data_IF_477810456090
#
_entry.id   IF_477810456090
#
_cell.length_a   1.000
_cell.length_b   1.000
_cell.length_c   1.000
_cell.angle_alpha   90.00
_cell.angle_beta   90.00
_cell.angle_gamma   90.00
#
_symmetry.space_group_name_H-M   'P 1'
#
loop_
_entity.id
_entity.type
_entity.pdbx_description
1 polymer ?
#
# COMPACT_ATOMS: atom_id res chain seq x y z
N UNK A 1 2.51 0.30 -23.34
CA UNK A 1 2.14 0.44 -22.08
C UNK A 1 0.73 0.45 -21.53
N UNK A 2 0.11 2.12 -21.81
CA UNK A 2 -0.93 2.68 -21.13
C UNK A 2 -0.76 2.88 -20.20
N UNK A 3 0.49 4.00 -19.87
CA UNK A 3 0.79 4.67 -19.28
C UNK A 3 1.32 6.03 -20.12
N UNK A 4 0.65 7.30 -19.48
CA UNK A 4 0.68 8.22 -20.26
C UNK A 4 1.31 9.96 -19.52
N UNK A 5 1.95 10.65 -19.82
CA UNK A 5 2.84 12.14 -19.06
C UNK A 5 2.48 12.97 -19.89
N UNK A 6 1.38 13.61 -19.26
CA UNK A 6 0.74 14.62 -19.64
C UNK A 6 1.49 15.90 -18.42
N UNK A 7 3.21 15.68 -18.72
CA UNK A 7 3.93 16.33 -17.79
C UNK A 7 5.15 16.17 -18.63
N UNK A 8 6.37 16.99 -18.26
CA UNK A 8 7.69 17.20 -18.41
C UNK A 8 7.76 16.67 -16.84
N UNK A 9 8.52 15.28 -16.97
CA UNK A 9 8.51 14.62 -15.72
C UNK A 9 9.94 15.15 -15.22
N UNK A 10 9.89 15.65 -14.21
CA UNK A 10 11.00 16.60 -13.39
C UNK A 10 10.90 16.19 -12.08
N UNK A 11 11.94 17.36 -11.27
CA UNK A 11 11.31 17.32 -9.77
C UNK A 11 11.67 16.51 -9.20
N UNK A 12 10.22 15.49 -8.28
CA UNK A 12 9.90 14.73 -7.80
C UNK A 12 9.30 13.40 -8.93
N UNK A 13 8.71 13.83 -10.01
CA UNK A 13 8.32 12.72 -10.63
C UNK A 13 9.57 12.18 -11.72
N UNK A 14 10.56 12.79 -11.90
CA UNK A 14 12.05 12.07 -12.47
C UNK A 14 11.72 10.88 -12.37
N UNK A 15 12.02 10.32 -10.95
CA UNK A 15 11.68 8.56 -10.51
C UNK A 15 10.43 8.02 -10.73
N UNK A 16 9.09 8.52 -11.35
CA UNK A 16 8.04 8.20 -11.86
C UNK A 16 8.19 7.53 -13.30
N UNK A 17 8.88 8.48 -13.78
CA UNK A 17 9.22 8.22 -16.01
C UNK A 17 10.32 7.20 -15.37
N UNK A 18 11.21 7.49 -14.80
CA UNK A 18 12.26 6.32 -14.79
C UNK A 18 12.16 4.75 -14.33
N UNK A 19 11.13 4.81 -13.13
CA UNK A 19 10.18 3.39 -13.26
C UNK A 19 9.46 3.15 -13.78
N UNK A 20 8.67 4.04 -14.91
CA UNK A 20 7.87 3.47 -15.59
C UNK A 20 8.41 3.09 -16.68
N UNK A 21 9.61 3.59 -17.58
CA UNK A 21 10.76 2.82 -17.90
C UNK A 21 11.19 1.32 -17.90
N UNK A 22 11.83 1.50 -17.00
CA UNK A 22 12.31 0.21 -15.93
C UNK A 22 11.54 -0.73 -15.73
N UNK A 23 9.62 -0.46 -15.81
CA UNK A 23 8.76 -2.07 -15.16
C UNK A 23 8.29 -2.49 -16.23
N UNK A 24 8.63 -1.39 -17.87
CA UNK A 24 7.33 -1.67 -18.74
C UNK A 24 7.68 -3.04 -19.63
N UNK A 25 8.71 -3.92 -19.14
CA UNK A 25 8.46 -5.38 -19.76
C UNK A 25 7.93 -6.21 -18.74
N UNK A 26 7.41 -5.64 -17.32
CA UNK A 26 6.97 -6.40 -16.36
C UNK A 26 8.15 -6.98 -15.16
N UNK A 27 9.75 -6.77 -15.55
CA UNK A 27 10.46 -7.54 -14.75
C UNK A 27 11.57 -6.43 -13.90
N UNK A 28 11.13 -5.43 -13.83
CA UNK A 28 11.37 -4.41 -13.01
C UNK A 28 11.86 -4.22 -11.56
N UNK A 29 11.10 -3.15 -10.92
CA UNK A 29 11.43 -3.11 -9.16
C UNK A 29 10.28 -2.21 -8.86
N UNK A 30 9.87 -3.06 -7.58
CA UNK A 30 8.87 -2.52 -6.30
C UNK A 30 7.51 -2.89 -7.26
N UNK A 31 7.43 -4.38 -7.56
CA UNK A 31 6.53 -4.87 -8.04
C UNK A 31 5.85 -5.21 -6.53
N UNK A 32 4.44 -5.37 -6.39
CA UNK A 32 4.03 -6.27 -5.23
C UNK A 32 3.98 -7.03 -4.95
N UNK A 33 3.92 -8.57 -3.51
CA UNK A 33 3.99 -9.42 -4.01
C UNK A 33 2.95 -10.15 -4.60
N UNK A 34 3.06 -11.53 -4.42
CA UNK A 34 2.37 -12.14 -5.52
C UNK A 34 0.21 -12.37 -5.38
N UNK A 35 0.07 -12.36 -3.89
CA UNK A 35 -1.47 -11.64 -3.69
C UNK A 35 -1.81 -10.57 -3.95
N UNK A 36 -1.13 -9.42 -3.93
CA UNK A 36 -1.61 -8.48 -4.44
C UNK A 36 -1.43 -8.22 -5.82
N UNK A 37 -0.30 -8.81 -6.46
CA UNK A 37 -0.26 -9.00 -8.15
C UNK A 37 -1.50 -9.56 -8.40
N UNK A 38 -2.48 -11.02 -7.87
CA UNK A 38 -3.35 -11.72 -8.43
C UNK A 38 -4.78 -10.50 -8.20
N UNK A 39 -4.96 -10.19 -7.28
CA UNK A 39 -6.03 -8.89 -6.70
C UNK A 39 -6.06 -7.46 -8.24
N UNK A 40 -5.10 -7.03 -8.59
CA UNK A 40 -4.34 -6.54 -9.53
C UNK A 40 -4.95 -6.91 -10.86
N UNK A 41 -4.61 -7.99 -11.14
CA UNK A 41 -4.78 -8.74 -12.20
C UNK A 41 -6.29 -8.93 -12.29
N UNK A 42 -7.32 -9.15 -11.75
CA UNK A 42 -8.77 -9.89 -11.17
C UNK A 42 -9.33 -8.60 -11.75
N UNK A 43 -9.00 -7.22 -11.47
CA UNK A 43 -9.76 -6.08 -11.65
C UNK A 43 -10.05 -6.31 -13.17
N UNK A 44 -12.01 -5.93 -12.81
CA UNK A 44 -12.42 -5.98 -14.37
C UNK A 44 -12.50 -4.30 -14.73
N UNK A 45 -12.19 -4.63 -16.78
CA UNK A 45 -11.89 -3.37 -17.10
C UNK A 45 -12.66 -3.51 -18.20
N UNK A 46 -12.44 -2.08 -18.51
CA UNK A 46 -11.26 -1.21 -19.17
C UNK A 46 -11.72 -0.06 -17.89
N UNK A 47 -10.41 0.50 -17.40
CA UNK A 47 -10.40 1.15 -16.53
C UNK A 47 -9.44 2.62 -16.99
N UNK A 48 -9.65 3.82 -16.99
CA UNK A 48 -8.91 4.55 -17.10
C UNK A 48 -9.01 5.87 -15.85
N UNK A 49 -7.43 5.65 -16.06
CA UNK A 49 -7.19 6.72 -14.35
C UNK A 49 -6.15 8.13 -14.51
N UNK A 50 -6.44 9.03 -14.36
CA UNK A 50 -6.26 10.34 -14.57
C UNK A 50 -5.57 10.90 -13.18
N UNK A 51 -4.23 10.92 -12.86
CA UNK A 51 -3.62 11.45 -11.98
C UNK A 51 -3.30 13.20 -11.73
N UNK A 52 -3.83 13.92 -11.19
CA UNK A 52 -3.70 15.15 -11.30
C UNK A 52 -2.32 15.32 -9.73
N UNK A 53 -1.11 16.31 -10.31
CA UNK A 53 0.15 16.11 -9.92
C UNK A 53 0.72 17.24 -9.78
N UNK A 54 1.96 17.80 -8.99
CA UNK A 54 2.24 18.93 -9.01
C UNK A 54 3.72 18.32 -9.01
N UNK A 55 5.03 18.79 -9.98
CA UNK A 55 6.64 18.52 -9.77
C UNK A 55 7.31 19.07 -8.47
N UNK A 56 6.80 19.69 -7.76
CA UNK A 56 7.31 19.85 -6.14
C UNK A 56 6.68 19.01 -5.15
N UNK A 57 5.64 18.29 -5.52
CA UNK A 57 4.93 17.35 -4.74
C UNK A 57 5.97 15.84 -4.56
N UNK A 58 5.97 15.69 -2.43
CA UNK A 58 6.82 15.17 -2.46
C UNK A 58 5.82 13.77 -1.90
N UNK A 59 4.46 13.76 -2.28
CA UNK A 59 3.82 12.59 -2.14
C UNK A 59 3.33 11.81 -3.71
N UNK A 60 3.29 12.61 -4.78
CA UNK A 60 2.67 12.68 -5.82
C UNK A 60 3.56 11.06 -7.01
N UNK A 61 5.08 10.83 -6.21
CA UNK A 61 5.21 10.47 -6.80
C UNK A 61 4.78 8.43 -6.00
N UNK A 62 4.57 8.65 -5.33
CA UNK A 62 4.42 7.09 -4.61
C UNK A 62 2.98 6.65 -5.30
N UNK A 63 1.73 7.86 -5.25
CA UNK A 63 0.62 7.15 -5.82
C UNK A 63 1.18 7.24 -7.62
N UNK A 64 1.78 7.87 -8.44
CA UNK A 64 1.45 7.64 -9.76
C UNK A 64 2.53 6.13 -9.63
N UNK A 65 3.57 6.20 -9.21
CA UNK A 65 3.98 4.57 -9.54
C UNK A 65 3.55 3.39 -8.88
N UNK A 66 2.94 3.83 -8.16
CA UNK A 66 1.65 2.53 -7.57
C UNK A 66 0.81 2.40 -9.05
N UNK A 67 -0.09 3.46 -9.18
CA UNK A 67 -0.97 3.43 -10.64
C UNK A 67 -0.02 2.32 -11.76
N UNK A 68 1.21 3.47 -12.41
CA UNK A 68 1.97 2.40 -13.29
C UNK A 68 2.18 1.30 -13.48
N UNK A 69 2.28 0.89 -11.79
CA UNK A 69 3.08 -0.90 -11.73
C UNK A 69 1.45 -1.40 -11.85
N UNK A 70 0.01 -1.12 -11.27
CA UNK A 70 -1.26 -1.78 -11.70
C UNK A 70 -1.34 -1.87 -13.51
N UNK A 71 -0.71 -0.21 -14.27
CA UNK A 71 -1.14 -0.24 -15.39
C UNK A 71 -0.52 -1.76 -16.43
N UNK A 72 0.74 -1.61 -15.68
CA UNK A 72 1.79 -2.79 -16.11
C UNK A 72 1.29 -4.26 -15.95
N UNK A 73 0.94 -5.01 -14.61
CA UNK A 73 0.17 -5.73 -14.18
C UNK A 73 -1.23 -5.82 -15.05
N UNK A 74 -2.18 -5.58 -15.19
CA UNK A 74 -3.53 -5.44 -16.06
C UNK A 74 -3.54 -4.42 -16.98
N UNK A 75 -3.30 -4.82 -18.28
CA UNK A 75 -3.50 -4.57 -19.59
C UNK A 75 -4.79 -3.78 -19.69
N UNK A 76 -5.54 -3.85 -18.99
CA UNK A 76 -7.35 -3.24 -18.96
C UNK A 76 -7.55 -2.17 -18.55
N UNK A 77 -5.99 -1.42 -17.64
CA UNK A 77 -5.73 -0.28 -16.90
C UNK A 77 -4.98 0.54 -17.62
N UNK A 78 -5.25 2.39 -17.72
CA UNK A 78 -4.50 3.06 -18.55
C UNK A 78 -4.69 4.25 -17.21
N UNK A 79 -3.26 4.54 -17.26
CA UNK A 79 -2.83 5.90 -16.68
C UNK A 79 -2.27 6.78 -17.13
N UNK A 80 -2.86 8.04 -16.87
CA UNK A 80 -2.48 9.23 -17.29
C UNK A 80 -1.99 10.38 -15.85
N UNK A 81 -1.00 10.82 -15.74
CA UNK A 81 -0.23 11.61 -15.22
C UNK A 81 -0.02 12.89 -15.67
N UNK A 82 -1.01 13.92 -15.38
CA UNK A 82 -1.29 15.16 -15.62
C UNK A 82 -0.47 16.31 -14.80
N UNK A 83 0.30 16.95 -14.70
CA UNK A 83 0.85 18.16 -14.43
C UNK A 83 0.05 19.59 -14.43
N UNK A 84 -0.52 19.33 -12.94
CA UNK A 84 -1.62 20.87 -12.81
C UNK A 84 -1.02 21.95 -13.36
N UNK A 85 0.19 22.22 -13.20
CA UNK A 85 0.97 23.73 -13.60
C UNK A 85 0.51 24.43 -15.15
N UNK A 86 0.65 23.29 -16.14
CA UNK A 86 0.67 22.97 -17.42
C UNK A 86 -0.64 23.06 -18.31
N UNK A 87 -1.74 22.81 -17.26
CA UNK A 87 -2.61 21.76 -17.52
C UNK A 87 -4.26 22.81 -16.57
N UNK A 88 -3.69 24.13 -15.92
CA UNK A 88 -4.57 24.40 -15.10
C UNK A 88 -5.90 24.55 -15.67
N UNK A 89 -6.30 24.95 -17.26
CA UNK A 89 -7.84 24.76 -17.24
C UNK A 89 -8.43 23.43 -16.98
N UNK A 90 -7.74 22.33 -17.01
CA UNK A 90 -8.66 21.19 -16.89
C UNK A 90 -8.49 20.82 -15.28
N UNK A 91 -7.68 21.35 -14.47
CA UNK A 91 -7.94 21.37 -13.11
C UNK A 91 -8.55 22.26 -12.43
N UNK A 92 -9.02 23.29 -13.19
CA UNK A 92 -9.86 23.97 -12.52
C UNK A 92 -11.19 23.30 -12.85
N UNK A 93 -11.64 23.06 -13.97
CA UNK A 93 -12.69 22.33 -14.75
C UNK A 93 -13.08 21.07 -13.99
N UNK A 94 -11.89 20.21 -13.80
CA UNK A 94 -12.02 19.23 -12.32
C UNK A 94 -12.10 19.39 -11.39
N UNK A 95 -12.24 20.42 -10.66
CA UNK A 95 -11.90 21.13 -9.33
C UNK A 95 -11.32 20.55 -8.63
N UNK A 96 -9.57 20.02 -8.74
CA UNK A 96 -8.61 19.59 -8.29
C UNK A 96 -8.13 20.57 -7.24
N UNK A 97 -8.53 20.07 -5.89
CA UNK A 97 -8.38 21.11 -4.52
C UNK A 97 -6.39 20.43 -4.17
N UNK A 98 -6.33 19.59 -4.30
CA UNK A 98 -5.05 19.08 -3.92
C UNK A 98 -4.11 18.30 -4.67
N UNK A 99 -3.16 17.81 -4.27
CA UNK A 99 -2.38 16.92 -4.70
C UNK A 99 -1.57 16.05 -4.01
N UNK A 100 -1.61 14.66 -4.37
CA UNK A 100 -2.28 13.94 -5.73
C UNK A 100 -3.95 13.52 -5.13
N UNK A 101 -4.63 13.91 -6.60
CA UNK A 101 -5.90 13.64 -6.76
C UNK A 101 -6.05 12.33 -8.22
N UNK A 102 -6.70 11.36 -7.91
CA UNK A 102 -6.92 10.71 -8.98
C UNK A 102 -8.54 10.34 -9.20
N UNK A 103 -8.63 9.96 -10.60
CA UNK A 103 -10.00 10.08 -11.12
C UNK A 103 -10.01 8.60 -11.87
N UNK A 104 -11.02 8.21 -11.42
CA UNK A 104 -11.64 7.04 -12.68
C UNK A 104 -12.65 7.32 -13.60
N UNK A 105 -12.33 7.22 -14.91
CA UNK A 105 -13.21 7.44 -15.66
C UNK A 105 -14.54 9.19 -15.54
N UNK A 106 -13.64 9.83 -14.89
CA UNK A 106 -13.33 11.29 -14.41
C UNK A 106 -14.25 11.50 -13.11
N UNK A 107 -14.27 10.44 -12.47
CA UNK A 107 -14.91 10.89 -11.02
C UNK A 107 -13.63 10.34 -10.20
N UNK A 108 -13.73 11.67 -8.95
CA UNK A 108 -12.70 11.16 -8.50
C UNK A 108 -12.65 10.22 -7.32
N UNK A 109 -11.78 9.47 -6.93
CA UNK A 109 -11.89 8.53 -6.63
C UNK A 109 -10.85 8.71 -5.12
N UNK A 110 -9.71 8.79 -5.35
CA UNK A 110 -8.68 9.72 -4.39
C UNK A 110 -7.99 10.66 -4.22
N UNK A 111 -7.63 11.15 -3.14
CA UNK A 111 -7.00 12.30 -2.85
C UNK A 111 -5.43 12.52 -1.47
N UNK A 112 -4.83 12.97 -1.99
CA UNK A 112 -3.52 12.40 -0.86
C UNK A 112 -2.62 11.44 -1.00
N UNK A 113 -2.12 11.27 -0.23
CA UNK A 113 -1.32 9.82 0.18
C UNK A 113 -2.36 8.07 -0.01
N UNK A 114 -1.74 7.56 -0.88
CA UNK A 114 -2.49 6.39 -1.21
C UNK A 114 -1.45 5.33 -1.19
N UNK A 115 -1.58 4.09 -0.49
CA UNK A 115 -1.04 2.90 -0.99
C UNK A 115 -1.42 2.39 -1.89
N UNK A 116 -0.69 1.01 -2.08
CA UNK A 116 -1.44 0.07 -3.56
C UNK A 116 -2.90 -0.74 -2.69
N UNK A 117 -2.81 -0.80 -1.58
CA UNK A 117 -4.03 -1.56 -1.07
C UNK A 117 -5.27 -0.56 -0.88
N UNK A 118 -4.81 0.67 -0.43
CA UNK A 118 -6.12 1.41 -0.33
C UNK A 118 -6.62 1.73 -1.89
N UNK A 119 -5.61 1.81 -3.05
CA UNK A 119 -6.09 2.47 -4.08
C UNK A 119 -6.75 1.42 -4.79
N UNK A 120 -6.10 -0.20 -4.74
CA UNK A 120 -7.14 -1.36 -5.28
C UNK A 120 -8.34 -1.34 -4.84
N UNK A 121 -8.44 -1.39 -3.06
CA UNK A 121 -9.67 -1.53 -2.89
C UNK A 121 -10.52 -0.24 -3.26
N UNK A 122 -10.15 0.41 -3.24
CA UNK A 122 -11.22 1.82 -4.37
C UNK A 122 -11.81 1.15 -5.68
N UNK A 123 -10.87 0.42 -6.34
CA UNK A 123 -10.91 0.07 -7.46
C UNK A 123 -11.47 -0.97 -7.90
N UNK A 124 -11.22 -1.96 -6.82
CA UNK A 124 -12.39 -2.90 -6.88
C UNK A 124 -13.17 -2.96 -6.32
N UNK A 125 -13.86 -1.84 -5.40
CA UNK A 125 -15.58 -1.46 -4.98
C UNK A 125 -15.90 -1.14 -6.33
N UNK A 126 -15.20 -0.01 -6.69
CA UNK A 126 -15.69 0.30 -8.46
C UNK A 126 -16.51 -0.46 -9.49
N UNK A 127 -15.20 -1.37 -9.65
CA UNK A 127 -15.08 -2.26 -11.48
C UNK A 127 -14.94 -2.97 -10.96
N UNK A 128 -15.31 -4.01 -9.70
CA UNK A 128 -15.08 -5.88 -9.09
C UNK A 128 -14.24 -6.30 -9.82
N UNK A 129 -13.74 -7.27 -9.40
CA UNK A 129 -12.92 -8.50 -9.64
C UNK A 129 -13.81 -9.55 -10.04
N UNK A 130 -13.08 -10.55 -10.79
CA UNK A 130 -12.81 -11.78 -10.91
C UNK A 130 -12.82 -12.47 -9.67
N UNK A 131 -13.93 -13.67 -9.50
CA UNK A 131 -13.37 -14.43 -8.57
C UNK A 131 -12.41 -14.75 -8.27
N UNK A 132 -11.10 -14.82 -7.25
CA UNK A 132 -10.14 -15.99 -7.19
C UNK A 132 -10.49 -16.86 -6.34
N UNK A 133 -9.81 -17.69 -7.07
CA UNK A 133 -9.46 -19.22 -6.46
C UNK A 133 -9.00 -18.58 -4.77
N UNK A 134 -9.19 -19.75 -3.64
CA UNK A 134 -8.94 -19.57 -1.93
C UNK A 134 -7.28 -19.60 -2.27
N UNK A 135 -6.82 -18.85 -1.47
CA UNK A 135 -5.84 -19.01 -1.35
C UNK A 135 -5.42 -20.52 -0.23
N UNK A 136 -4.19 -20.93 -0.51
CA UNK A 136 -4.21 -22.09 0.71
C UNK A 136 -3.49 -21.21 1.84
N UNK A 137 -4.33 -21.88 3.03
CA UNK A 137 -3.83 -21.11 4.41
C UNK A 137 -2.82 -21.24 4.67
N UNK A 138 -1.68 -20.19 5.47
CA UNK A 138 -0.43 -20.34 5.84
C UNK A 138 -0.61 -20.53 7.32
N UNK A 139 0.01 -21.38 7.49
CA UNK A 139 0.22 -21.75 9.20
C UNK A 139 1.61 -21.13 10.15
N UNK A 140 1.38 -20.70 10.99
CA UNK A 140 2.25 -19.87 11.67
C UNK A 140 2.19 -20.35 13.36
N UNK A 141 3.49 -20.00 14.10
CA UNK A 141 3.43 -20.12 15.72
C UNK A 141 2.75 -19.34 16.34
N UNK A 142 3.11 -17.67 15.34
CA UNK A 142 2.37 -16.53 15.96
C UNK A 142 2.08 -15.36 14.87
N UNK A 143 0.75 -15.08 14.78
CA UNK A 143 0.15 -14.00 14.06
C UNK A 143 0.55 -12.80 14.57
N UNK A 144 1.12 -11.61 13.77
CA UNK A 144 0.64 -10.51 15.01
C UNK A 144 0.15 -9.22 13.67
N UNK A 145 -1.29 -8.80 14.10
CA UNK A 145 -2.00 -8.18 13.86
C UNK A 145 -1.86 -6.50 13.96
N UNK A 146 -1.07 -5.87 13.07
CA UNK A 146 -0.71 -4.95 12.75
C UNK A 146 0.94 -4.51 12.77
N UNK A 147 1.45 -3.31 12.25
CA UNK A 147 2.66 -3.09 11.54
C UNK A 147 3.66 -2.17 12.38
N UNK A 148 2.42 -1.68 13.32
CA UNK A 148 3.17 0.03 14.05
C UNK A 148 4.17 -0.93 15.17
N UNK A 149 5.06 0.02 15.75
CA UNK A 149 5.71 -0.09 16.79
C UNK A 149 5.83 -1.26 17.68
N UNK A 150 4.42 -1.75 17.99
CA UNK A 150 4.06 -2.44 19.19
C UNK A 150 4.08 -4.08 18.47
N UNK A 151 3.68 -3.94 16.75
CA UNK A 151 3.45 -5.35 16.40
C UNK A 151 4.46 -6.14 15.73
N UNK A 152 5.82 -5.20 15.53
CA UNK A 152 7.05 -5.13 15.04
C UNK A 152 7.70 -5.68 15.73
N UNK A 153 7.62 -4.95 17.23
CA UNK A 153 8.53 -5.37 18.40
C UNK A 153 8.11 -6.72 18.87
N UNK A 154 6.56 -7.33 19.27
CA UNK A 154 6.28 -8.69 19.24
C UNK A 154 6.60 -9.67 18.37
N UNK A 155 6.39 -9.54 17.11
CA UNK A 155 7.12 -10.24 15.85
C UNK A 155 8.01 -10.37 16.45
N UNK A 156 9.31 -9.73 16.53
CA UNK A 156 10.55 -9.52 16.63
C UNK A 156 10.99 -10.57 17.58
N UNK A 157 10.47 -9.93 18.83
CA UNK A 157 10.80 -11.20 20.18
C UNK A 157 10.38 -12.42 19.88
N UNK A 158 9.28 -12.71 19.20
CA UNK A 158 8.40 -14.07 18.85
C UNK A 158 9.65 -14.44 18.19
N UNK A 159 10.14 -14.17 17.08
CA UNK A 159 10.93 -14.88 16.03
C UNK A 159 12.32 -15.07 17.05
N UNK A 160 12.94 -14.23 17.71
CA UNK A 160 13.99 -14.50 18.62
C UNK A 160 13.56 -15.70 19.82
N UNK A 161 12.47 -16.13 19.69
CA UNK A 161 12.42 -17.38 20.49
C UNK A 161 12.25 -18.49 19.23
N UNK A 162 12.54 -18.53 17.91
CA UNK A 162 12.53 -19.42 17.65
C UNK A 162 11.21 -19.51 16.52
N UNK A 163 9.97 -19.06 17.21
CA UNK A 163 8.50 -18.98 16.53
C UNK A 163 8.62 -18.71 14.62
N UNK A 164 7.74 -19.55 14.10
CA UNK A 164 7.64 -19.28 12.49
C UNK A 164 6.68 -17.86 12.73
N UNK A 165 6.91 -16.61 12.48
CA UNK A 165 5.97 -15.39 12.72
C UNK A 165 5.68 -14.86 11.43
N UNK A 166 3.93 -14.45 11.58
CA UNK A 166 3.79 -13.78 10.43
C UNK A 166 3.31 -12.13 10.87
N UNK A 167 3.70 -10.64 10.05
CA UNK A 167 2.95 -9.47 10.79
C UNK A 167 2.46 -9.47 9.27
N UNK A 168 0.99 -8.87 9.82
CA UNK A 168 -0.06 -8.91 9.30
C UNK A 168 -0.55 -7.30 9.25
N UNK A 169 -0.40 -6.53 7.88
CA UNK A 169 -0.71 -4.82 8.03
C UNK A 169 -1.00 -4.42 6.87
N UNK A 170 -1.87 -3.18 7.45
CA UNK A 170 -2.08 -2.21 5.51
C UNK A 170 -0.73 -1.57 5.61
N UNK A 171 0.46 -1.21 6.33
CA UNK A 171 1.95 -1.02 6.00
C UNK A 171 2.62 -1.26 7.55
N UNK A 172 3.80 -1.51 7.11
CA UNK A 172 4.35 -1.43 8.54
C UNK A 172 5.02 0.27 8.59
N UNK A 173 5.21 0.32 10.02
CA UNK A 173 5.25 1.57 10.93
C UNK A 173 3.92 2.24 11.06
N UNK A 174 2.79 1.49 10.94
CA UNK A 174 1.42 2.10 11.07
C UNK A 174 1.26 3.24 10.51
N UNK A 175 0.73 4.51 11.88
CA UNK A 175 0.31 5.83 12.18
C UNK A 175 1.91 6.68 12.39
N UNK A 176 2.68 5.97 12.65
CA UNK A 176 4.00 6.88 13.02
C UNK A 176 4.71 7.34 11.74
N UNK A 177 4.02 6.47 10.29
CA UNK A 177 4.41 7.42 9.06
C UNK A 177 3.55 8.47 8.71
N UNK A 178 2.89 8.90 9.66
CA UNK A 178 2.24 10.64 9.12
C UNK A 178 3.36 11.57 10.08
N UNK A 179 3.65 11.40 11.24
CA UNK A 179 4.84 11.74 12.20
C UNK A 179 5.80 12.19 11.33
N UNK A 180 5.76 13.79 11.00
CA UNK A 180 6.77 14.49 10.57
C UNK A 180 7.85 14.44 11.14
N UNK A 181 7.92 14.50 12.48
CA UNK A 181 9.00 14.98 13.47
C UNK A 181 9.19 14.08 14.70
N UNK A 182 10.05 13.22 15.12
CA UNK A 182 10.14 12.46 16.50
C UNK A 182 11.16 12.92 17.23
N UNK A 183 11.19 13.44 18.20
CA UNK A 183 11.87 13.93 19.62
C UNK A 183 11.77 13.22 20.23
N UNK A 184 10.98 12.35 20.73
CA UNK A 184 11.14 11.43 22.12
C UNK A 184 10.79 10.19 22.45
N UNK A 185 11.95 9.54 21.45
CA UNK A 185 12.33 8.07 21.54
C UNK A 185 13.47 7.76 21.89
N UNK A 186 12.89 7.09 23.17
CA UNK A 186 14.72 6.72 24.03
C UNK A 186 15.80 6.21 22.60
N UNK A 187 16.59 6.94 23.34
CA UNK A 187 18.27 6.80 22.26
C UNK A 187 18.39 6.93 20.71
N UNK A 188 16.93 8.05 20.74
CA UNK A 188 16.80 8.55 18.96
C UNK A 188 16.32 10.22 19.31
N UNK A 189 17.13 10.89 19.18
CA UNK A 189 17.23 12.20 19.67
C UNK A 189 16.47 12.96 18.86
N UNK A 190 16.60 12.44 17.01
CA UNK A 190 15.93 13.43 16.41
C UNK A 190 15.48 12.15 15.32
N UNK A 191 14.42 12.09 14.59
CA UNK A 191 13.89 11.05 13.40
C UNK A 191 12.25 11.61 13.04
N UNK A 192 12.36 11.12 11.92
CA UNK A 192 10.86 11.00 11.08
C UNK A 192 10.24 10.15 11.36
N UNK A 193 8.73 10.11 11.19
CA UNK A 193 7.68 9.00 10.95
C UNK A 193 8.39 7.82 9.88
N UNK A 194 8.24 8.66 8.63
CA UNK A 194 9.11 7.61 7.38
C UNK A 194 10.56 7.08 8.13
N UNK A 195 11.11 7.74 8.20
CA UNK A 195 12.36 7.39 8.44
C UNK A 195 12.51 5.79 9.54
N UNK A 196 11.31 6.23 10.90
CA UNK A 196 11.42 5.41 11.92
C UNK A 196 10.79 3.81 11.21
N UNK A 197 9.34 4.07 10.39
CA UNK A 197 8.93 3.16 9.75
C UNK A 197 10.16 2.52 8.76
N UNK A 198 10.79 2.77 7.91
CA UNK A 198 11.71 2.13 7.36
C UNK A 198 13.11 1.01 8.30
N UNK A 199 13.45 2.04 9.32
CA UNK A 199 13.89 1.46 10.07
C UNK A 199 13.53 -0.06 10.81
N UNK A 200 12.26 0.18 11.34
CA UNK A 200 11.51 -1.25 11.71
C UNK A 200 11.33 -2.17 10.72
N UNK A 201 11.11 -1.77 9.32
CA UNK A 201 11.14 -2.60 8.25
C UNK A 201 12.46 -3.41 8.21
N UNK A 202 13.52 -2.44 8.65
CA UNK A 202 14.89 -3.11 8.15
C UNK A 202 14.67 -4.27 9.37
N UNK A 203 14.61 -3.72 10.41
CA UNK A 203 14.62 -4.64 11.58
C UNK A 203 13.89 -6.25 11.40
N UNK A 204 12.62 -6.34 11.02
CA UNK A 204 12.28 -6.91 11.00
C UNK A 204 12.64 -8.13 9.81
N UNK A 205 13.65 -7.36 8.82
CA UNK A 205 13.99 -8.43 7.47
C UNK A 205 15.16 -8.66 8.08
N UNK A 206 15.98 -8.74 9.05
CA UNK A 206 17.03 -9.64 10.01
C UNK A 206 16.18 -10.59 10.77
N UNK A 207 15.14 -10.88 11.03
CA UNK A 207 14.99 -12.30 11.41
C UNK A 207 13.77 -13.01 10.29
N UNK A 208 13.59 -14.39 10.30
CA UNK A 208 13.01 -15.01 9.63
C UNK A 208 11.39 -14.93 9.58
N UNK A 209 10.84 -13.49 9.52
CA UNK A 209 9.27 -13.13 9.86
C UNK A 209 9.01 -12.91 8.62
N UNK A 210 7.58 -13.47 7.93
CA UNK A 210 7.05 -12.93 6.81
C UNK A 210 5.90 -11.75 7.30
N UNK A 211 6.63 -10.49 6.39
CA UNK A 211 5.86 -9.41 6.36
C UNK A 211 4.87 -9.25 5.51
N UNK A 212 4.01 -9.03 5.77
CA UNK A 212 2.25 -9.22 4.76
C UNK A 212 1.61 -7.90 5.21
N UNK A 213 2.61 -7.10 4.07
CA UNK A 213 2.02 -5.61 3.87
C UNK A 213 0.58 -5.49 2.98
N UNK A 214 -0.04 -4.54 2.97
CA UNK A 214 -1.27 -4.87 2.18
C UNK A 214 -2.38 -5.17 2.24
N UNK A 215 -2.27 -5.66 3.48
CA UNK A 215 -3.54 -6.78 4.28
C UNK A 215 -4.51 -6.05 4.71
N UNK A 216 -5.66 -5.90 4.40
CA UNK A 216 -6.80 -5.90 5.59
C UNK A 216 -7.16 -6.63 6.19
N UNK A 217 -6.96 -7.06 7.57
CA UNK A 217 -7.73 -7.72 8.11
C UNK A 217 -9.32 -7.56 8.75
N UNK A 218 -10.06 -8.34 7.80
CA UNK A 218 -11.54 -8.09 7.73
C UNK A 218 -12.29 -9.11 9.19
N UNK A 219 -11.34 -10.37 9.26
CA UNK A 219 -12.21 -11.25 10.52
C UNK A 219 -11.17 -11.95 11.18
N UNK A 220 -11.22 -12.18 12.40
CA UNK A 220 -10.89 -13.07 13.20
C UNK A 220 -11.44 -14.13 13.85
N UNK A 221 -11.89 -15.64 13.84
CA UNK A 221 -12.00 -16.45 14.17
C UNK A 221 -11.14 -17.41 15.22
N UNK A 222 -11.95 -18.12 16.19
CA UNK A 222 -11.62 -19.26 17.03
C UNK A 222 -11.86 -20.25 16.12
N UNK A 223 -11.02 -21.49 15.79
CA UNK A 223 -11.66 -22.86 15.04
C UNK A 223 -10.15 -24.14 15.69
N UNK A 224 -10.84 -24.80 16.57
CA UNK A 224 -9.94 -25.74 16.95
C UNK A 224 -8.78 -25.25 17.30
N UNK A 225 -9.00 -24.24 18.44
CA UNK A 225 -7.97 -23.84 19.32
C UNK A 225 -6.80 -22.93 18.41
N UNK A 226 -6.93 -22.99 17.02
CA UNK A 226 -6.75 -22.20 16.50
C UNK A 226 -7.07 -20.73 15.88
N UNK A 227 -6.20 -19.67 15.97
CA UNK A 227 -6.65 -18.01 15.46
C UNK A 227 -6.17 -18.16 14.20
N UNK A 228 -7.87 -18.13 13.57
CA UNK A 228 -7.65 -17.85 11.77
C UNK A 228 -7.97 -16.57 11.79
N UNK A 229 -7.44 -15.74 10.97
CA UNK A 229 -7.21 -14.90 10.33
C UNK A 229 -7.47 -14.62 9.20
N UNK A 230 -8.50 -13.82 8.20
CA UNK A 230 -8.98 -13.66 7.12
C UNK A 230 -8.78 -11.91 6.55
N UNK A 231 -8.02 -11.60 5.53
CA UNK A 231 -7.98 -10.54 5.08
C UNK A 231 -8.95 -10.79 3.75
N UNK A 232 -9.16 -9.58 3.54
CA UNK A 232 -9.41 -8.82 2.14
C UNK A 232 -8.62 -9.28 1.12
N UNK A 233 -9.78 -9.88 0.33
CA UNK A 233 -8.90 -10.91 -1.49
C UNK A 233 -9.00 -12.10 -0.50
N UNK A 234 -9.37 -12.56 0.22
CA UNK A 234 -9.33 -14.03 0.60
C UNK A 234 -8.00 -14.69 0.84
N UNK A 235 -6.93 -14.41 1.38
CA UNK A 235 -5.78 -15.42 1.86
C UNK A 235 -6.22 -15.59 3.49
N UNK A 236 -5.99 -16.69 4.46
CA UNK A 236 -6.60 -17.09 5.59
C UNK A 236 -4.99 -17.43 6.20
N UNK A 237 -5.15 -16.97 7.27
CA UNK A 237 -4.03 -17.66 8.15
C UNK A 237 -4.64 -17.47 9.63
N UNK A 238 -3.44 -18.63 9.97
CA UNK A 238 -3.63 -19.38 10.81
C UNK A 238 -2.79 -19.75 11.92
N UNK A 239 -2.83 -19.42 13.67
CA UNK A 239 -1.94 -19.54 14.44
C UNK A 239 -2.62 -20.15 15.99
N UNK A 240 -1.90 -21.06 16.87
CA UNK A 240 -2.49 -21.20 17.83
C UNK A 240 -2.17 -19.78 18.78
N UNK A 241 -1.13 -18.83 18.49
CA UNK A 241 -1.21 -17.59 19.17
C UNK A 241 -1.47 -16.46 18.03
N UNK A 242 -2.18 -15.56 18.65
CA UNK A 242 -2.82 -14.03 17.87
C UNK A 242 -2.41 -12.82 18.89
N UNK A 243 -1.46 -12.15 17.96
CA UNK A 243 -1.29 -10.75 18.93
C UNK A 243 -2.00 -9.48 18.00
N UNK A 244 -2.59 -8.87 19.09
CA UNK A 244 -3.59 -7.57 18.25
C UNK A 244 -3.15 -6.31 18.64
N UNK A 245 -2.02 -5.87 17.73
CA UNK A 245 -1.52 -4.84 17.75
C UNK A 245 -1.91 -3.56 16.52
N UNK A 246 -3.03 -3.66 16.39
CA UNK A 246 -3.60 -2.99 15.46
C UNK A 246 -3.96 -1.10 14.99
N UNK A 247 -3.97 -0.71 16.56
CA UNK A 247 -3.29 0.69 17.19
C UNK A 247 -4.90 1.15 17.21
N UNK A 248 -4.87 2.21 16.79
CA UNK A 248 -6.21 3.10 16.62
C UNK A 248 -6.06 4.37 15.71
N UNK A 249 -7.43 4.41 15.57
CA UNK A 249 -7.67 5.65 14.14
C UNK A 249 -8.69 7.01 14.61
N UNK A 250 -7.98 7.56 14.33
CA UNK A 250 -8.69 9.32 14.96
C UNK A 250 -10.39 9.09 14.27
N UNK A 251 -11.09 9.62 15.54
CA UNK A 251 -12.13 9.60 14.76
C UNK A 251 -12.47 11.11 14.11
N UNK A 252 -12.84 10.70 12.89
CA UNK A 252 -13.70 12.29 12.10
C UNK A 252 -14.99 12.48 12.67
N UNK A 253 -14.57 13.86 13.21
CA UNK A 253 -16.03 14.61 13.38
C UNK A 253 -16.42 15.02 12.17
N UNK A 254 -17.79 14.36 12.01
CA UNK A 254 -18.74 14.67 10.37
C UNK A 254 -19.23 16.28 10.61
#
# INVERSE_FOLDING_TARGET
TGITFRAVPGGHEFTSLLMAVLNADGKGKNFPDEFITRRIKALRGPINLTTYLSLTCTNCPDVVQTLNVMVVLNHQIRHEAVDGAINEDEVNRMKVQAVPTVFADGEQIHVGRGSIGDLLEKLEARYGSVELEAAETKEYDVLVAGGGPSGTTAAIYSARKGLKVAVIAERIGGQVNETMGIENLISIPQTTGKQLAQDLKKHLAEYNIDILENRRIEKVEVAEGMKVLSVKGGETYKAPVLIIATGANWRKLN
#
